data_IF_560034970393
#
_entry.id   IF_560034970393
#
_cell.length_a   1.000
_cell.length_b   1.000
_cell.length_c   1.000
_cell.angle_alpha   90.00
_cell.angle_beta   90.00
_cell.angle_gamma   90.00
#
_symmetry.space_group_name_H-M   'P 1'
#
loop_
_entity.id
_entity.type
_entity.pdbx_description
1 polymer ?
#
# COMPACT_ATOMS: atom_id res chain seq x y z
N UNK A 1 9.45 23.88 -97.39
CA UNK A 1 10.29 23.33 -96.13
C UNK A 1 8.79 22.33 -95.10
N UNK A 2 8.51 21.50 -94.78
CA UNK A 2 7.51 20.80 -94.43
C UNK A 2 8.45 20.54 -93.04
N UNK A 3 7.75 20.65 -92.24
CA UNK A 3 8.15 20.34 -90.85
C UNK A 3 7.97 18.80 -90.18
N UNK A 4 8.87 17.96 -90.18
CA UNK A 4 8.71 16.71 -89.58
C UNK A 4 8.47 16.38 -88.21
N UNK A 5 6.77 16.24 -88.25
CA UNK A 5 6.45 16.34 -86.92
C UNK A 5 6.36 15.34 -86.49
N UNK A 6 7.51 14.42 -85.67
CA UNK A 6 7.61 13.54 -85.11
C UNK A 6 6.35 12.39 -84.36
N UNK A 7 6.04 11.27 -84.84
CA UNK A 7 4.40 10.65 -85.14
C UNK A 7 4.61 9.68 -83.88
N UNK A 8 3.40 9.83 -82.97
CA UNK A 8 2.93 9.17 -81.77
C UNK A 8 3.72 7.90 -81.33
N UNK A 9 3.61 7.10 -82.56
CA UNK A 9 4.45 5.96 -82.05
C UNK A 9 5.26 5.63 -81.86
N UNK A 10 6.18 6.70 -81.75
CA UNK A 10 7.52 6.72 -80.52
C UNK A 10 7.35 6.71 -79.67
N UNK A 11 5.87 6.54 -78.87
CA UNK A 11 5.83 6.96 -77.35
C UNK A 11 6.18 5.70 -76.95
N UNK A 12 7.05 4.57 -76.55
CA UNK A 12 7.00 3.83 -76.35
C UNK A 12 6.76 3.22 -74.93
N UNK A 13 5.52 3.35 -74.57
CA UNK A 13 4.95 2.56 -72.97
C UNK A 13 5.59 2.02 -72.13
N UNK A 14 6.22 2.52 -71.29
CA UNK A 14 6.68 1.85 -70.28
C UNK A 14 6.49 1.06 -69.65
N UNK A 15 6.40 -0.40 -69.69
CA UNK A 15 5.67 -1.62 -68.52
C UNK A 15 6.14 -1.07 -67.13
N UNK A 16 4.54 -0.58 -66.57
CA UNK A 16 4.56 -0.56 -65.46
C UNK A 16 5.56 -1.42 -64.38
N UNK A 17 6.56 -0.96 -63.22
CA UNK A 17 7.03 -1.92 -62.56
C UNK A 17 6.07 -2.45 -61.84
N UNK A 18 6.21 -3.69 -61.50
CA UNK A 18 5.52 -4.81 -60.68
C UNK A 18 5.47 -3.92 -59.44
N UNK A 19 4.45 -4.06 -58.47
CA UNK A 19 4.15 -3.25 -57.29
C UNK A 19 4.84 -3.36 -56.49
N UNK A 20 5.92 -2.44 -56.00
CA UNK A 20 7.18 -2.76 -54.97
C UNK A 20 6.36 -2.64 -53.62
N UNK A 21 6.35 -3.90 -53.33
CA UNK A 21 5.95 -3.99 -51.56
C UNK A 21 6.42 -3.11 -51.10
N UNK A 22 5.85 -2.15 -50.13
CA UNK A 22 6.00 -0.77 -49.42
C UNK A 22 6.25 -1.35 -48.35
N UNK A 23 5.81 -2.81 -47.49
CA UNK A 23 6.20 -3.23 -46.46
C UNK A 23 7.65 -3.22 -46.25
N UNK A 24 8.26 -2.85 -45.52
CA UNK A 24 9.20 -3.00 -45.19
C UNK A 24 9.12 -4.15 -43.87
N UNK A 25 9.52 -5.17 -44.31
CA UNK A 25 10.04 -6.36 -42.80
C UNK A 25 10.59 -6.40 -42.37
N UNK A 26 11.09 -5.40 -41.81
CA UNK A 26 12.02 -5.38 -40.27
C UNK A 26 11.61 -6.04 -39.34
N UNK A 27 12.87 -6.04 -38.88
CA UNK A 27 12.28 -6.88 -37.36
C UNK A 27 11.74 -5.80 -36.21
N UNK A 28 12.01 -4.34 -36.44
CA UNK A 28 11.52 -3.45 -35.84
C UNK A 28 9.70 -3.77 -35.31
N UNK A 29 9.13 -3.67 -36.43
CA UNK A 29 7.72 -4.27 -35.52
C UNK A 29 7.39 -5.06 -34.81
N UNK A 30 7.90 -6.06 -34.31
CA UNK A 30 8.22 -7.53 -33.81
C UNK A 30 9.01 -7.04 -32.20
N UNK A 31 10.08 -6.38 -32.53
CA UNK A 31 10.66 -5.08 -31.18
C UNK A 31 9.83 -4.58 -30.48
N UNK A 32 9.00 -3.74 -31.06
CA UNK A 32 7.81 -2.78 -31.25
C UNK A 32 6.53 -3.51 -30.20
N UNK A 33 6.43 -4.32 -30.98
CA UNK A 33 5.08 -5.48 -30.44
C UNK A 33 5.63 -6.01 -29.23
N UNK A 34 6.98 -6.56 -28.73
CA UNK A 34 7.39 -7.15 -27.79
C UNK A 34 7.44 -5.75 -26.40
N UNK A 35 7.81 -4.82 -27.06
CA UNK A 35 8.06 -4.05 -26.36
C UNK A 35 6.62 -3.34 -26.04
N UNK A 36 5.72 -2.97 -26.39
CA UNK A 36 4.63 -2.84 -26.19
C UNK A 36 3.77 -3.98 -24.97
N UNK A 37 4.04 -5.29 -25.59
CA UNK A 37 3.06 -6.13 -24.88
C UNK A 37 4.07 -6.24 -23.46
N UNK A 38 5.60 -6.35 -23.42
CA UNK A 38 6.25 -6.38 -21.55
C UNK A 38 5.54 -4.85 -21.08
N UNK A 39 5.75 -3.60 -21.47
CA UNK A 39 5.33 -2.68 -21.18
C UNK A 39 3.37 -2.93 -20.53
N UNK A 40 2.64 -2.81 -20.98
CA UNK A 40 1.44 -3.17 -20.57
C UNK A 40 1.42 -5.01 -19.37
N UNK A 41 2.00 -5.85 -19.48
CA UNK A 41 1.88 -6.30 -18.41
C UNK A 41 3.07 -6.18 -17.01
N UNK A 42 3.94 -4.88 -18.02
CA UNK A 42 4.17 -4.83 -16.29
C UNK A 42 3.52 -3.61 -15.48
N UNK A 43 3.06 -2.68 -16.54
CA UNK A 43 1.81 -2.05 -16.05
C UNK A 43 0.55 -2.80 -15.15
N UNK A 44 0.07 -4.02 -16.17
CA UNK A 44 -0.81 -4.79 -15.55
C UNK A 44 0.02 -5.47 -14.48
N UNK A 45 1.07 -6.00 -14.11
CA UNK A 45 1.24 -7.09 -12.85
C UNK A 45 1.31 -5.57 -11.43
N UNK A 46 2.19 -4.15 -11.98
CA UNK A 46 2.28 -3.22 -10.83
C UNK A 46 0.56 -2.73 -10.17
N UNK A 47 -0.04 -2.76 -11.65
CA UNK A 47 -1.76 -2.62 -10.54
C UNK A 47 -2.21 -3.56 -10.20
N UNK A 48 -2.05 -4.84 -10.42
CA UNK A 48 -2.39 -5.93 -9.85
C UNK A 48 -1.97 -6.36 -8.44
N UNK A 49 -0.13 -5.98 -8.17
CA UNK A 49 0.06 -5.38 -6.81
C UNK A 49 -0.48 -4.44 -6.05
N UNK A 50 -0.62 -3.73 -6.68
CA UNK A 50 -1.14 -2.60 -6.38
C UNK A 50 -2.54 -3.25 -5.58
N UNK A 51 -3.44 -3.70 -6.56
CA UNK A 51 -5.00 -4.17 -6.31
C UNK A 51 -4.65 -5.27 -5.08
N UNK A 52 -3.91 -6.13 -5.06
CA UNK A 52 -3.87 -7.26 -4.19
C UNK A 52 -3.72 -6.79 -3.01
N UNK A 53 -3.00 -4.79 -2.96
CA UNK A 53 -2.55 -4.57 -1.38
C UNK A 53 -4.06 -3.74 -1.38
N UNK A 54 -4.46 -3.45 -1.77
CA UNK A 54 -5.88 -2.83 -1.47
C UNK A 54 -7.14 -3.62 -1.47
N UNK A 55 -6.55 -4.83 -1.19
CA UNK A 55 -8.06 -5.92 -1.00
C UNK A 55 -7.86 -6.01 0.59
N UNK A 56 -6.92 -5.81 1.58
CA UNK A 56 -6.99 -5.78 3.00
C UNK A 56 -7.90 -4.37 3.40
N UNK A 57 -7.50 -2.91 2.78
CA UNK A 57 -8.52 -2.02 2.70
C UNK A 57 -9.61 -2.19 2.31
N UNK A 58 -10.47 -2.48 1.46
CA UNK A 58 -11.65 -2.82 0.92
C UNK A 58 -12.46 -3.75 2.19
N UNK A 59 -11.81 -4.91 2.43
CA UNK A 59 -12.16 -5.36 3.88
C UNK A 59 -12.15 -4.88 4.91
N UNK A 60 -11.42 -3.67 5.43
CA UNK A 60 -11.65 -3.35 6.65
C UNK A 60 -12.53 -2.12 6.47
N UNK A 61 -12.81 -1.39 5.45
CA UNK A 61 -14.19 -1.03 5.29
C UNK A 61 -15.19 -1.61 5.11
N UNK A 62 -15.30 -2.87 4.34
CA UNK A 62 -16.64 -3.37 4.43
C UNK A 62 -17.39 -3.88 5.63
N UNK A 63 -15.90 -4.29 6.72
CA UNK A 63 -16.41 -4.56 8.27
C UNK A 63 -16.82 -3.68 8.60
N UNK A 64 -16.05 -2.16 8.82
CA UNK A 64 -16.30 -0.86 9.60
C UNK A 64 -17.68 -0.49 9.08
N UNK A 65 -17.93 -0.18 7.81
CA UNK A 65 -19.31 0.00 7.39
C UNK A 65 -20.56 -1.20 7.82
N UNK A 66 -20.47 -2.48 8.09
CA UNK A 66 -21.03 -3.49 9.31
C UNK A 66 -21.27 -2.89 10.49
N UNK A 67 -20.19 -2.80 11.14
CA UNK A 67 -19.77 -1.97 12.29
C UNK A 67 -20.22 -0.51 12.80
N UNK A 68 -20.54 -0.09 11.46
CA UNK A 68 -21.63 1.31 11.92
C UNK A 68 -22.58 1.06 11.51
N UNK A 69 -23.56 0.48 11.01
CA UNK A 69 -24.38 0.40 11.11
C UNK A 69 -25.35 -0.80 11.99
N UNK A 70 -24.58 -1.25 12.85
CA UNK A 70 -24.11 -2.04 14.19
C UNK A 70 -24.22 -0.83 15.63
N UNK A 71 -23.72 0.65 15.43
CA UNK A 71 -23.33 1.26 15.94
C UNK A 71 -24.06 1.55 17.39
N UNK A 72 -25.50 0.97 17.64
CA UNK A 72 -25.69 0.66 18.64
C UNK A 72 -26.07 -0.43 19.19
N UNK A 73 -25.47 -1.59 18.86
CA UNK A 73 -24.72 -2.19 19.83
C UNK A 73 -23.72 -2.11 20.14
N UNK A 74 -23.56 -2.14 21.33
CA UNK A 74 -22.04 -2.21 22.78
C UNK A 74 -21.28 -2.59 22.05
N UNK A 75 -21.38 -4.09 21.64
CA UNK A 75 -20.21 -5.05 21.07
C UNK A 75 -19.64 -4.09 19.73
N UNK A 76 -20.61 -3.92 18.90
CA UNK A 76 -19.81 -3.54 17.97
C UNK A 76 -18.66 -2.05 18.23
N UNK A 77 -19.04 -1.06 18.97
CA UNK A 77 -18.27 -0.38 19.83
C UNK A 77 -17.12 -1.03 19.88
N UNK A 78 -16.73 -2.22 20.92
CA UNK A 78 -15.69 -2.49 21.33
C UNK A 78 -14.90 -3.51 20.65
N UNK A 79 -15.35 -3.64 19.37
CA UNK A 79 -15.00 -4.07 18.25
C UNK A 79 -13.97 -3.23 16.86
N UNK A 80 -14.57 -2.25 17.46
CA UNK A 80 -14.36 -0.83 16.46
C UNK A 80 -12.43 -0.79 16.89
N UNK A 81 -11.89 -0.53 17.89
CA UNK A 81 -10.79 -0.40 18.12
C UNK A 81 -9.69 -1.45 17.84
N UNK A 82 -10.26 -2.80 18.10
CA UNK A 82 -9.44 -4.21 17.63
C UNK A 82 -9.55 -4.23 15.53
N UNK A 83 -10.37 -4.04 15.24
CA UNK A 83 -10.53 -3.67 13.74
C UNK A 83 -9.69 -2.70 13.35
N UNK A 84 -9.36 -1.87 14.01
CA UNK A 84 -8.29 -0.41 13.48
C UNK A 84 -6.87 -0.94 13.63
N UNK A 85 -6.63 -2.07 15.47
CA UNK A 85 -4.75 -2.76 15.61
C UNK A 85 -5.28 -3.31 14.46
N UNK A 86 -6.29 -4.21 13.81
CA UNK A 86 -5.76 -5.62 12.94
C UNK A 86 -5.32 -5.38 12.01
N UNK A 87 -6.35 -3.62 11.38
CA UNK A 87 -5.70 -3.08 10.34
C UNK A 87 -4.14 -2.23 10.45
N UNK A 88 -3.84 -2.00 11.50
CA UNK A 88 -2.69 -1.17 11.34
C UNK A 88 -1.84 -2.54 11.32
N UNK A 89 -1.72 -3.51 11.85
CA UNK A 89 -1.09 -4.40 11.86
C UNK A 89 -0.29 -5.30 10.37
N UNK A 90 -1.96 -5.52 9.82
CA UNK A 90 -2.18 -5.79 8.39
C UNK A 90 -1.20 -5.02 7.35
N UNK A 91 -0.44 -3.83 7.45
CA UNK A 91 -0.12 -2.79 6.80
C UNK A 91 1.61 -3.05 6.70
N UNK A 92 1.88 -3.25 5.47
CA UNK A 92 3.48 -3.85 5.08
C UNK A 92 4.80 -2.42 5.97
N UNK A 93 3.90 -1.39 6.08
CA UNK A 93 5.05 -0.77 6.48
C UNK A 93 4.52 -0.74 8.24
N UNK A 94 4.04 -1.57 8.83
CA UNK A 94 3.49 -1.92 10.47
C UNK A 94 5.30 -2.49 10.81
N UNK A 95 6.67 -2.13 10.10
CA UNK A 95 7.35 -2.31 10.84
C UNK A 95 8.21 -1.31 12.04
N UNK A 96 7.01 -1.69 13.31
CA UNK A 96 7.12 -0.49 14.40
C UNK A 96 8.68 -0.85 14.86
N UNK A 97 9.48 -1.70 14.64
CA UNK A 97 10.40 -2.06 14.88
C UNK A 97 11.69 -1.23 14.32
N UNK A 98 11.22 -0.40 13.54
CA UNK A 98 12.17 0.42 12.86
C UNK A 98 12.26 2.14 13.24
N UNK A 99 12.32 2.14 14.75
CA UNK A 99 12.64 2.48 15.44
C UNK A 99 14.51 2.70 15.83
N UNK A 100 15.32 3.22 15.40
CA UNK A 100 16.23 3.57 15.58
C UNK A 100 16.86 3.99 17.12
N UNK A 101 16.47 3.29 18.04
CA UNK A 101 16.58 3.43 19.02
C UNK A 101 18.00 2.91 19.60
N UNK A 102 19.37 3.72 19.02
CA UNK A 102 20.60 3.08 19.51
C UNK A 102 21.48 1.76 18.02
N UNK A 103 21.23 2.60 17.05
CA UNK A 103 22.00 2.25 16.38
C UNK A 103 23.40 3.33 16.39
N UNK A 104 23.72 2.86 17.17
CA UNK A 104 24.88 4.09 17.73
C UNK A 104 26.05 4.08 16.21
N UNK A 105 26.67 4.72 15.71
CA UNK A 105 27.91 4.38 14.88
C UNK A 105 28.39 3.28 14.56
N UNK A 106 28.33 3.19 13.03
CA UNK A 106 29.70 2.01 12.27
C UNK A 106 30.85 1.94 13.22
N UNK A 107 30.65 1.17 14.29
CA UNK A 107 32.06 0.82 15.25
C UNK A 107 32.99 -0.46 14.23
N UNK A 108 33.78 -0.04 13.24
CA UNK A 108 34.77 -1.07 13.26
C UNK A 108 34.75 -2.53 13.23
N UNK A 109 34.99 -2.93 12.17
CA UNK A 109 35.41 -4.52 12.47
C UNK A 109 36.62 -4.47 13.09
N UNK A 110 36.74 -5.30 14.24
CA UNK A 110 37.96 -5.71 14.53
C UNK A 110 37.35 -7.74 15.05
N UNK A 111 38.36 -8.29 14.36
CA UNK A 111 37.74 -9.79 14.36
C UNK A 111 38.00 -10.39 16.07
N UNK A 112 36.89 -10.83 16.13
CA UNK A 112 37.26 -11.77 17.42
C UNK A 112 37.44 -13.00 17.66
N UNK A 113 38.59 -13.44 17.97
CA UNK A 113 39.28 -14.94 17.55
C UNK A 113 37.94 -15.83 18.64
N UNK A 114 38.30 -17.05 18.18
CA UNK A 114 37.55 -18.19 18.96
C UNK A 114 38.48 -18.36 20.44
N UNK A 115 37.50 -18.52 21.29
CA UNK A 115 38.11 -19.03 22.70
C UNK A 115 36.95 -19.43 23.54
N UNK A 116 36.75 -20.85 22.98
CA UNK A 116 36.19 -21.82 23.95
C UNK A 116 36.02 -21.22 25.63
N UNK A 117 34.35 -20.60 25.94
CA UNK A 117 34.41 -20.54 27.09
C UNK A 117 33.03 -21.02 27.58
N UNK A 118 32.87 -22.32 28.34
CA UNK A 118 31.90 -22.87 28.65
C UNK A 118 31.30 -22.79 29.96
N UNK A 119 30.11 -21.98 29.55
CA UNK A 119 29.01 -21.45 30.57
C UNK A 119 27.61 -21.53 30.13
N UNK A 120 26.84 -22.12 30.40
CA UNK A 120 25.09 -22.22 29.92
C UNK A 120 24.47 -20.71 30.49
N UNK A 121 24.37 -19.59 29.46
CA UNK A 121 23.51 -18.84 30.31
C UNK A 121 21.89 -19.13 29.91
N UNK A 122 21.35 -19.37 30.84
CA UNK A 122 19.70 -19.66 31.36
C UNK A 122 19.15 -18.25 30.72
N UNK A 123 18.21 -18.43 30.14
CA UNK A 123 17.00 -17.74 29.49
C UNK A 123 17.25 -17.19 28.23
N UNK A 124 16.51 -17.93 26.95
CA UNK A 124 16.39 -17.68 25.79
C UNK A 124 15.30 -16.89 25.99
N UNK A 125 15.18 -15.57 26.25
CA UNK A 125 14.10 -14.57 26.51
C UNK A 125 13.51 -14.21 25.10
N UNK A 126 12.38 -15.34 25.09
CA UNK A 126 11.41 -15.07 23.49
C UNK A 126 11.32 -13.44 23.33
N UNK A 127 11.81 -12.90 22.39
CA UNK A 127 11.28 -11.09 22.12
C UNK A 127 9.71 -11.43 22.00
N UNK A 128 9.33 -10.95 23.40
CA UNK A 128 7.93 -10.71 23.08
C UNK A 128 7.21 -9.59 22.17
N UNK A 129 6.53 -9.87 21.16
CA UNK A 129 5.65 -9.25 20.33
C UNK A 129 5.78 -8.01 20.35
N UNK A 130 6.98 -6.56 20.28
CA UNK A 130 6.32 -5.78 20.28
C UNK A 130 5.95 -4.74 20.06
N UNK A 131 4.42 -6.17 19.02
CA UNK A 131 3.36 -5.08 18.21
C UNK A 131 2.65 -4.13 18.69
N UNK A 132 1.76 -3.17 17.93
CA UNK A 132 1.48 -2.19 18.55
C UNK A 132 0.07 -2.63 19.90
N UNK A 133 0.09 -3.90 19.77
CA UNK A 133 -0.75 -4.15 21.23
C UNK A 133 0.14 -3.46 22.75
N UNK A 134 1.44 -3.62 22.79
CA UNK A 134 2.36 -2.94 23.88
C UNK A 134 2.99 -1.43 24.21
N UNK A 135 1.95 -0.93 23.29
CA UNK A 135 2.61 0.54 23.00
C UNK A 135 1.47 1.50 24.02
N UNK A 136 1.83 2.12 24.45
CA UNK A 136 0.57 2.91 25.74
C UNK A 136 -0.17 4.06 24.82
N UNK A 137 -1.34 4.78 24.89
CA UNK A 137 -1.76 5.31 24.05
C UNK A 137 -1.15 6.89 23.50
N UNK A 138 0.13 7.48 23.82
CA UNK A 138 0.65 8.41 23.28
C UNK A 138 1.46 7.86 22.04
N UNK A 139 1.94 6.61 22.36
CA UNK A 139 2.63 5.63 21.59
C UNK A 139 2.03 5.72 19.83
N UNK A 140 0.68 5.42 20.12
CA UNK A 140 -0.56 5.00 19.69
C UNK A 140 -0.97 6.18 19.10
N UNK A 141 -1.10 7.21 19.22
CA UNK A 141 -1.66 8.58 19.00
C UNK A 141 -0.57 8.69 17.55
N UNK A 142 0.75 8.91 18.25
CA UNK A 142 1.69 9.47 17.24
C UNK A 142 1.90 8.55 15.81
N UNK A 143 1.57 7.00 16.55
CA UNK A 143 1.73 6.58 15.32
C UNK A 143 0.22 6.65 13.67
N UNK A 144 -1.00 6.49 14.32
CA UNK A 144 -1.98 7.16 13.81
C UNK A 144 -1.79 8.43 12.98
N UNK A 145 -1.25 9.63 14.29
CA UNK A 145 -0.95 10.64 13.15
C UNK A 145 0.45 10.46 12.47
N UNK A 146 1.06 9.62 12.09
CA UNK A 146 2.73 9.60 11.15
C UNK A 146 1.70 8.90 9.70
N UNK A 147 0.58 8.30 10.14
CA UNK A 147 -0.16 7.57 8.59
C UNK A 147 -1.31 8.26 7.81
N UNK A 148 -1.29 9.30 8.84
CA UNK A 148 -2.38 10.70 7.98
C UNK A 148 -2.24 11.88 7.93
N UNK A 149 -2.25 12.74 6.87
CA UNK A 149 -1.67 13.91 6.17
C UNK A 149 -2.48 15.13 7.37
N UNK A 150 -3.93 14.77 7.64
CA UNK A 150 -4.73 15.41 8.25
C UNK A 150 -4.50 15.47 9.97
N UNK A 151 -4.72 16.47 10.73
CA UNK A 151 -4.54 16.44 12.07
C UNK A 151 -5.42 15.49 13.02
N UNK A 152 -5.35 14.77 13.73
CA UNK A 152 -6.44 13.22 14.74
C UNK A 152 -6.27 14.47 15.58
N UNK A 153 -7.69 14.25 16.19
CA UNK A 153 -7.79 14.77 17.28
C UNK A 153 -6.90 13.99 18.77
N UNK A 154 -6.25 14.71 19.39
CA UNK A 154 -5.40 14.52 20.44
C UNK A 154 -5.77 13.53 21.39
N UNK A 155 -6.96 13.56 21.57
CA UNK A 155 -7.30 12.09 22.66
C UNK A 155 -7.79 11.25 22.02
N UNK A 156 -8.01 11.14 20.72
CA UNK A 156 -8.23 9.72 19.38
C UNK A 156 -7.84 8.45 20.17
N UNK A 157 -6.53 8.24 20.71
CA UNK A 157 -6.31 6.62 20.83
C UNK A 157 -6.40 6.72 22.58
N UNK A 158 -6.48 7.67 23.18
CA UNK A 158 -7.23 7.41 24.60
C UNK A 158 -8.79 7.02 24.47
N UNK A 159 -9.59 7.88 23.46
CA UNK A 159 -11.14 7.34 23.40
C UNK A 159 -11.11 5.87 22.66
N UNK A 160 -10.25 5.19 22.02
CA UNK A 160 -10.19 4.47 21.51
C UNK A 160 -10.20 3.30 22.68
N UNK A 161 -8.91 3.58 23.64
CA UNK A 161 -8.76 2.26 24.54
C UNK A 161 -9.76 2.76 25.50
N UNK A 162 -10.61 3.33 26.04
CA UNK A 162 -12.36 3.44 26.35
C UNK A 162 -12.89 2.40 26.01
N UNK A 163 -13.66 2.94 24.41
CA UNK A 163 -14.01 1.74 23.99
C UNK A 163 -13.50 0.04 24.12
N UNK A 164 -12.66 0.47 24.06
CA UNK A 164 -11.46 -1.19 24.07
C UNK A 164 -12.13 -2.02 25.82
N UNK A 165 -11.89 -0.73 26.61
CA UNK A 165 -11.91 -1.47 28.18
C UNK A 165 -12.97 -0.64 29.11
N UNK A 166 -14.01 0.52 28.78
CA UNK A 166 -14.91 1.33 29.49
C UNK A 166 -15.72 -0.12 29.89
N UNK A 167 -16.54 0.18 30.56
CA UNK A 167 -17.82 -0.43 31.15
C UNK A 167 -18.85 -0.17 30.15
N UNK A 168 -19.55 -1.12 30.13
CA UNK A 168 -20.67 -0.78 29.51
C UNK A 168 -21.98 -0.03 29.56
N UNK A 169 -21.81 -0.02 30.77
CA UNK A 169 -22.88 1.72 31.83
C UNK A 169 -21.51 3.11 31.07
N UNK A 170 -20.81 3.35 31.08
CA UNK A 170 -20.07 4.48 30.47
C UNK A 170 -20.61 4.46 28.97
N UNK A 171 -20.37 3.38 28.43
CA UNK A 171 -20.77 3.29 26.62
C UNK A 171 -22.45 3.59 26.51
N UNK A 172 -22.83 3.11 27.27
CA UNK A 172 -24.43 3.33 27.29
C UNK A 172 -24.74 4.95 27.56
N UNK A 173 -23.46 5.25 28.33
CA UNK A 173 -24.61 6.86 28.65
C UNK A 173 -23.61 7.84 27.60
N UNK A 174 -22.69 7.15 26.37
CA UNK A 174 -22.14 7.96 25.39
C UNK A 174 -22.90 8.80 24.50
N UNK A 175 -23.06 9.97 24.16
CA UNK A 175 -23.77 10.56 23.46
C UNK A 175 -23.85 9.89 21.64
N UNK A 176 -24.98 10.02 20.76
CA UNK A 176 -24.50 9.09 19.68
C UNK A 176 -24.18 10.07 18.88
N UNK A 177 -23.40 11.35 18.54
CA UNK A 177 -23.11 12.01 17.96
C UNK A 177 -21.57 11.97 18.14
N UNK A 178 -21.15 11.50 19.71
CA UNK A 178 -19.77 10.94 19.82
C UNK A 178 -19.26 9.82 19.44
N UNK A 179 -20.49 8.90 19.48
CA UNK A 179 -20.30 7.50 18.95
C UNK A 179 -20.05 7.47 16.79
N UNK A 180 -20.94 8.31 16.67
CA UNK A 180 -20.52 8.62 14.58
C UNK A 180 -19.18 9.05 14.29
N UNK A 181 -19.17 10.01 15.40
CA UNK A 181 -17.89 10.92 15.01
C UNK A 181 -16.76 10.08 15.07
N UNK A 182 -16.81 9.07 16.20
CA UNK A 182 -15.54 7.98 16.47
C UNK A 182 -15.29 7.36 15.50
N UNK A 183 -16.82 6.91 14.54
CA UNK A 183 -16.83 6.18 13.45
C UNK A 183 -16.40 6.82 12.02
N UNK A 184 -17.09 8.14 12.22
CA UNK A 184 -16.14 8.55 10.73
C UNK A 184 -14.71 8.97 10.66
N UNK A 185 -13.81 9.09 12.14
CA UNK A 185 -12.37 9.44 12.59
C UNK A 185 -11.34 8.46 12.07
N UNK A 186 -12.39 7.25 12.78
CA UNK A 186 -11.76 5.95 11.88
C UNK A 186 -11.85 5.68 10.60
N UNK A 187 -13.16 5.64 10.05
CA UNK A 187 -13.25 5.46 9.01
C UNK A 187 -12.08 6.58 7.97
N UNK A 188 -12.26 7.56 8.26
CA UNK A 188 -11.36 8.63 7.59
C UNK A 188 -10.10 8.32 7.71
N UNK A 189 -9.22 7.42 9.06
CA UNK A 189 -7.90 7.08 9.14
C UNK A 189 -8.06 5.87 7.71
N UNK A 190 -8.73 4.35 7.90
CA UNK A 190 -8.96 3.65 6.88
C UNK A 190 -8.82 4.25 5.43
N UNK A 191 -9.50 4.99 5.18
CA UNK A 191 -9.86 5.90 4.18
C UNK A 191 -8.17 6.60 3.14
N UNK A 192 -7.65 6.89 4.42
CA UNK A 192 -6.87 8.34 4.21
C UNK A 192 -4.82 7.38 4.78
N UNK A 193 -5.06 6.45 5.15
CA UNK A 193 -3.66 6.23 5.53
C UNK A 193 -3.28 5.22 4.42
N UNK A 194 -1.84 6.22 4.36
CA UNK A 194 -1.00 5.89 2.88
C UNK A 194 0.17 4.39 3.57
N UNK A 195 -0.46 3.95 2.32
CA UNK A 195 0.64 2.79 2.51
C UNK A 195 1.58 3.43 0.97
N UNK A 196 2.79 3.37 1.75
CA UNK A 196 4.19 3.95 1.56
C UNK A 196 4.21 3.55 -0.21
N UNK A 197 3.89 3.74 -0.83
CA UNK A 197 3.77 3.26 -2.91
C UNK A 197 5.44 2.82 -3.21
#
# INVERSE_FOLDING_TARGET
>A
MNPAIPSIDQLKEMALPAPVSYAPQTWGWWALLTLLVLSLLLVCARRYWQWRRDRYRREALARLAELQQRSDDLNALRELPELLKRVALSMPSSNWNAFPVGAGLPAKASCQSTSILNVMPSSRASPLPQGPAALGNKDWQAFLQRHISQPLPADFSQQLSLLAYAPDATLRAMPNEQRQLLFNTCKTWVERHHVAA
#
